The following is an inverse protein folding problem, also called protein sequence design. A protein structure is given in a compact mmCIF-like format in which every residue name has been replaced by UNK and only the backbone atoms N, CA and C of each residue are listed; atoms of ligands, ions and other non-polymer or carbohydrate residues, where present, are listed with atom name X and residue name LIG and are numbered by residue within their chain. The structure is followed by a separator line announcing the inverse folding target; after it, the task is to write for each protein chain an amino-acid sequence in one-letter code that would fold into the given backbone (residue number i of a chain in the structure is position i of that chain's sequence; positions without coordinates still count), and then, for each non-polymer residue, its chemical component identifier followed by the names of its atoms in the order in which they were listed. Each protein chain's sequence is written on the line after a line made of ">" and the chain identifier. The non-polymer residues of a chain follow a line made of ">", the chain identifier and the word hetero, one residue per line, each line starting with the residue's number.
data_IF_032379439014
#
_entry.id   IF_032379439014
#
_cell.length_a   1.000
_cell.length_b   1.000
_cell.length_c   1.000
_cell.angle_alpha   90.00
_cell.angle_beta   90.00
_cell.angle_gamma   90.00
#
_symmetry.space_group_name_H-M   'P 1'
#
loop_
_entity.id
_entity.type
_entity.pdbx_description
1 polymer ?
#
# COMPACT_ATOMS: atom_id res chain seq x y z
N UNK A 1 4.76 -10.12 -10.24
CA UNK A 1 3.61 -9.77 -11.43
C UNK A 1 4.33 -10.20 -12.60
N UNK A 2 4.92 -9.44 -13.04
CA UNK A 2 5.16 -9.24 -14.83
C UNK A 2 6.50 -10.58 -14.79
N UNK A 3 7.79 -10.54 -14.08
CA UNK A 3 8.76 -11.36 -13.94
C UNK A 3 8.24 -12.59 -14.17
N UNK A 4 6.99 -13.30 -13.06
CA UNK A 4 6.68 -14.34 -13.52
C UNK A 4 5.65 -14.82 -14.39
N UNK A 5 5.05 -14.00 -15.20
CA UNK A 5 4.71 -13.89 -16.52
C UNK A 5 5.28 -14.39 -17.79
N UNK A 6 6.51 -12.81 -17.38
CA UNK A 6 7.34 -13.25 -18.66
C UNK A 6 8.22 -14.69 -18.71
N UNK A 7 8.69 -15.45 -17.72
CA UNK A 7 9.30 -17.01 -17.48
C UNK A 7 8.22 -17.62 -17.20
N UNK A 8 6.71 -17.54 -17.73
CA UNK A 8 6.37 -18.93 -17.42
C UNK A 8 5.65 -19.75 -16.01
N UNK A 9 6.40 -18.50 -15.00
CA UNK A 9 6.03 -19.20 -13.54
C UNK A 9 4.93 -18.42 -13.12
N UNK A 10 4.02 -19.85 -12.03
CA UNK A 10 2.82 -18.99 -11.73
C UNK A 10 2.73 -18.41 -10.31
N UNK A 11 2.11 -17.49 -10.45
CA UNK A 11 2.08 -17.06 -9.12
C UNK A 11 1.19 -17.02 -7.94
N UNK A 12 1.24 -17.77 -6.80
CA UNK A 12 0.01 -17.78 -5.99
C UNK A 12 0.25 -16.73 -4.76
N UNK A 13 -1.04 -16.43 -4.70
CA UNK A 13 -0.63 -15.23 -3.60
C UNK A 13 -1.65 -16.03 -2.32
N UNK A 14 -1.28 -16.00 -1.38
CA UNK A 14 -1.49 -16.28 0.21
C UNK A 14 -2.07 -14.61 0.75
N UNK A 15 -3.18 -14.57 0.63
CA UNK A 15 -3.72 -13.14 0.94
C UNK A 15 -4.06 -12.65 2.54
N UNK A 16 -3.88 -11.26 2.58
CA UNK A 16 -4.08 -10.75 3.95
C UNK A 16 -4.77 -9.79 3.73
N UNK A 17 -5.90 -9.71 5.33
CA UNK A 17 -6.29 -8.25 5.45
C UNK A 17 -5.42 -7.12 5.07
N UNK A 18 -5.79 -5.51 3.93
CA UNK A 18 -5.27 -4.27 4.64
C UNK A 18 -5.78 -4.11 5.54
N UNK A 19 -4.55 -3.22 5.95
CA UNK A 19 -4.90 -2.55 7.28
C UNK A 19 -5.84 -0.82 6.97
N UNK A 20 -5.72 -0.87 5.86
CA UNK A 20 -6.80 0.40 5.49
C UNK A 20 -8.12 0.11 5.09
N UNK A 21 -8.56 -1.18 5.13
CA UNK A 21 -9.93 -2.01 4.68
C UNK A 21 -10.89 -1.12 5.29
N UNK A 22 -11.84 -0.95 4.37
CA UNK A 22 -13.10 -0.30 5.04
C UNK A 22 -13.49 1.15 4.51
N UNK A 23 -12.31 1.52 3.80
CA UNK A 23 -12.53 3.08 2.49
C UNK A 23 -11.60 3.27 1.51
N UNK A 24 -12.01 4.01 0.95
CA UNK A 24 -11.12 4.44 -0.53
C UNK A 24 -11.00 6.00 -0.23
N UNK A 25 -9.66 6.60 -0.39
CA UNK A 25 -9.38 8.02 -0.66
C UNK A 25 -8.51 8.46 -1.31
N UNK A 26 -8.38 9.65 -1.58
CA UNK A 26 -6.94 10.44 -2.04
C UNK A 26 -7.47 10.79 -3.94
N UNK A 27 -6.71 11.54 -4.52
CA UNK A 27 -6.35 11.08 -5.89
C UNK A 27 -6.05 10.19 -6.53
N UNK A 28 -6.54 9.79 -7.78
CA UNK A 28 -5.84 8.61 -8.63
C UNK A 28 -4.39 8.91 -9.19
N UNK A 29 -3.65 7.76 -9.52
CA UNK A 29 -2.36 8.80 -10.00
C UNK A 29 -2.37 8.89 -11.32
N UNK A 30 -2.21 9.57 -11.60
CA UNK A 30 -1.90 10.09 -13.37
C UNK A 30 -1.38 9.41 -13.78
N UNK A 31 -0.88 8.72 -14.74
CA UNK A 31 0.52 8.63 -15.45
C UNK A 31 1.28 9.30 -15.61
N UNK A 32 1.66 10.79 -15.95
CA UNK A 32 2.54 11.39 -16.11
C UNK A 32 3.40 10.97 -14.71
N UNK A 33 2.73 10.92 -13.32
CA UNK A 33 3.76 10.74 -12.17
C UNK A 33 3.69 9.53 -11.63
N UNK A 34 3.88 8.57 -12.51
CA UNK A 34 4.51 7.07 -12.32
C UNK A 34 5.81 7.26 -11.86
N UNK A 35 6.02 6.67 -11.02
CA UNK A 35 7.42 6.33 -10.32
C UNK A 35 6.97 4.81 -9.72
N UNK A 36 8.29 4.84 -8.99
CA UNK A 36 8.63 3.48 -7.88
C UNK A 36 7.42 3.23 -6.93
N UNK A 37 7.62 4.78 -6.39
CA UNK A 37 6.38 4.65 -5.25
C UNK A 37 4.87 5.10 -5.66
N UNK A 38 4.44 4.83 -7.00
CA UNK A 38 3.24 5.15 -7.45
C UNK A 38 3.19 4.34 -8.81
N UNK A 39 2.73 3.38 -9.42
CA UNK A 39 2.80 2.49 -10.32
C UNK A 39 1.66 2.33 -11.04
N UNK A 40 0.54 1.92 -10.99
CA UNK A 40 -0.75 1.94 -11.31
C UNK A 40 -1.64 3.16 -11.13
N UNK A 41 -2.51 3.20 -11.63
CA UNK A 41 -3.67 3.97 -11.51
C UNK A 41 -4.67 3.99 -10.72
N UNK A 42 -3.92 3.65 -9.17
CA UNK A 42 -5.13 3.68 -8.30
C UNK A 42 -5.17 4.79 -7.31
N UNK A 43 -6.10 5.08 -6.22
CA UNK A 43 -5.92 6.18 -5.50
C UNK A 43 -4.82 6.20 -4.45
N UNK A 44 -4.74 7.12 -3.54
CA UNK A 44 -3.76 7.08 -2.38
C UNK A 44 -3.96 6.08 -1.30
N UNK A 45 -5.15 5.97 -1.05
CA UNK A 45 -5.58 4.75 -0.67
C UNK A 45 -6.38 3.30 -1.24
N UNK A 46 -6.51 2.85 -1.89
CA UNK A 46 -7.33 1.47 -3.18
C UNK A 46 -8.11 0.74 -2.37
N UNK A 47 -8.14 0.74 -1.20
CA UNK A 47 -8.92 -0.56 -0.38
C UNK A 47 -8.99 -1.77 -1.03
N UNK A 48 -7.92 -2.11 -1.48
CA UNK A 48 -7.86 -3.82 -1.68
C UNK A 48 -6.95 -4.39 -0.94
N UNK A 49 -6.91 -5.80 -0.80
CA UNK A 49 -6.30 -6.29 0.10
C UNK A 49 -4.98 -6.82 -1.33
N UNK A 50 -3.93 -7.38 -1.14
CA UNK A 50 -2.72 -7.91 -2.06
C UNK A 50 -3.49 -8.91 -3.43
N UNK A 51 -4.00 -9.89 -2.76
CA UNK A 51 -4.54 -10.47 -3.86
C UNK A 51 -6.16 -10.32 -4.77
N UNK A 52 -6.66 -9.46 -3.91
CA UNK A 52 -7.31 -8.20 -4.73
C UNK A 52 -6.95 -7.20 -5.98
N UNK A 53 -5.61 -6.76 -5.38
CA UNK A 53 -5.03 -5.85 -6.19
C UNK A 53 -3.94 -6.51 -7.31
N UNK A 54 -3.27 -7.50 -7.09
CA UNK A 54 -2.85 -8.38 -8.04
C UNK A 54 -3.96 -9.03 -9.18
N UNK A 55 -5.23 -9.21 -8.67
CA UNK A 55 -6.55 -9.65 -9.99
C UNK A 55 -6.57 -8.24 -10.59
N UNK A 56 -6.66 -7.11 -10.42
CA UNK A 56 -6.72 -6.33 -10.69
C UNK A 56 -5.73 -6.00 -11.57
N UNK A 57 -4.08 -5.51 -11.16
CA UNK A 57 -3.39 -5.68 -12.40
C UNK A 57 -3.53 -6.55 -13.57
N UNK A 58 -3.65 -7.88 -13.30
CA UNK A 58 -4.10 -8.77 -14.57
C UNK A 58 -5.24 -8.04 -15.58
N UNK A 59 -6.27 -7.74 -14.67
CA UNK A 59 -7.52 -8.10 -15.45
C UNK A 59 -7.38 -6.38 -16.34
N UNK A 60 -7.05 -5.29 -15.79
CA UNK A 60 -6.82 -4.14 -16.30
C UNK A 60 -5.52 -3.90 -17.19
N UNK A 61 -4.96 -5.77 -17.60
CA UNK A 61 -3.43 -5.87 -18.60
C UNK A 61 -2.08 -4.32 -17.93
N UNK A 62 -2.23 -4.25 -17.00
CA UNK A 62 -1.34 -3.20 -16.34
C UNK A 62 0.52 -3.78 -15.94
N UNK A 63 0.57 -5.02 -16.76
CA UNK A 63 1.95 -5.30 -16.94
C UNK A 63 2.83 -5.09 -17.80
N UNK A 64 3.65 -4.60 -18.39
CA UNK A 64 4.04 -4.35 -19.47
C UNK A 64 3.95 -5.56 -20.62
N UNK A 65 3.91 -4.62 -21.99
CA UNK A 65 3.97 -5.33 -23.40
C UNK A 65 2.52 -6.25 -22.76
N UNK A 66 1.36 -6.02 -22.23
CA UNK A 66 0.26 -6.93 -22.29
C UNK A 66 0.53 -8.32 -21.58
N UNK A 67 1.67 -8.47 -21.25
CA UNK A 67 1.59 -9.95 -20.57
C UNK A 67 0.57 -10.46 -19.61
N UNK A 68 0.57 -11.44 -19.24
CA UNK A 68 -0.51 -12.03 -18.37
C UNK A 68 -0.40 -12.75 -16.97
N UNK A 69 -0.19 -13.07 -16.30
CA UNK A 69 -0.09 -14.00 -15.16
C UNK A 69 -0.34 -15.04 -14.76
N UNK A 70 -0.29 -16.14 -14.89
CA UNK A 70 -0.86 -17.51 -13.99
C UNK A 70 -0.85 -17.14 -12.68
N UNK A 71 -2.49 -17.01 -12.41
CA UNK A 71 -2.27 -15.87 -10.79
C UNK A 71 -3.38 -16.73 -10.20
N UNK A 72 -3.10 -17.70 -9.15
CA UNK A 72 -3.69 -18.37 -7.94
C UNK A 72 -4.26 -17.71 -6.73
N UNK A 73 -5.36 -16.39 -6.14
CA UNK A 73 -5.40 -16.46 -5.07
C UNK A 73 -5.92 -17.27 -3.80
N UNK A 74 -4.80 -17.36 -2.98
CA UNK A 74 -5.41 -18.04 -1.92
C UNK A 74 -6.86 -17.16 -1.21
N UNK A 75 -7.92 -17.38 -0.99
CA UNK A 75 -9.06 -16.05 -0.11
C UNK A 75 -8.63 -16.39 1.07
N UNK A 76 -8.92 -15.62 1.98
CA UNK A 76 -8.85 -15.64 3.63
C UNK A 76 -10.20 -16.31 3.63
N UNK A 77 -10.32 -17.12 5.08
CA UNK A 77 -11.20 -17.51 5.03
C UNK A 77 -11.98 -15.97 6.19
N UNK A 78 -13.30 -15.92 6.64
CA UNK A 78 -14.23 -14.96 7.39
C UNK A 78 -13.37 -13.66 7.41
N UNK A 79 -13.11 -13.28 6.72
CA UNK A 79 -12.37 -11.74 6.27
C UNK A 79 -13.93 -11.15 5.71
N UNK A 80 -13.95 -9.70 6.69
CA UNK A 80 -14.73 -8.42 6.14
C UNK A 80 -14.25 -7.53 5.77
N UNK A 81 -14.37 -7.00 4.48
CA UNK A 81 -14.20 -5.75 3.86
C UNK A 81 -13.87 -4.54 4.95
N UNK A 82 -14.58 -4.31 5.70
CA UNK A 82 -15.24 -3.41 6.82
C UNK A 82 -14.50 -3.29 7.76
N UNK A 83 -14.06 -4.18 8.41
CA UNK A 83 -13.53 -4.77 9.65
C UNK A 83 -11.87 -4.31 9.73
N UNK A 84 -11.73 -3.93 10.81
CA UNK A 84 -10.16 -3.74 10.97
C UNK A 84 -9.21 -4.93 11.53
N UNK A 85 -8.25 -5.52 11.20
CA UNK A 85 -7.25 -5.97 11.64
C UNK A 85 -6.35 -6.01 12.26
N UNK A 86 -6.24 -6.47 13.37
CA UNK A 86 -4.79 -6.41 14.11
C UNK A 86 -3.19 -6.79 13.15
N UNK A 87 -2.50 -5.96 13.15
CA UNK A 87 -1.18 -5.76 12.50
C UNK A 87 -0.74 -7.46 13.10
N UNK A 88 -0.12 -8.70 12.43
CA UNK A 88 0.82 -9.25 13.31
C UNK A 88 2.02 -8.99 13.43
N UNK A 89 2.68 -8.26 12.59
CA UNK A 89 3.78 -8.14 12.81
C UNK A 89 4.08 -6.69 12.23
N UNK A 90 4.94 -6.05 12.79
CA UNK A 90 5.70 -4.48 11.87
C UNK A 90 5.90 -4.95 10.27
N UNK A 91 5.03 -3.75 9.85
CA UNK A 91 5.68 -3.63 7.89
C UNK A 91 6.83 -3.38 7.87
N UNK A 92 7.32 -2.46 8.97
CA UNK A 92 8.09 -1.99 8.90
C UNK A 92 9.04 -0.91 9.67
N UNK A 93 10.35 -1.07 10.29
CA UNK A 93 11.08 -0.41 11.30
C UNK A 93 10.28 1.01 11.92
N UNK A 94 9.86 2.08 11.01
CA UNK A 94 9.40 2.69 10.89
C UNK A 94 7.71 3.13 11.06
N UNK A 95 6.68 1.94 10.80
CA UNK A 95 5.59 1.62 11.22
C UNK A 95 5.22 0.68 12.19
N UNK A 96 5.63 0.71 13.63
CA UNK A 96 5.58 0.04 14.59
C UNK A 96 4.36 -0.38 15.25
N UNK A 97 3.38 0.09 14.75
CA UNK A 97 2.39 0.13 15.65
C UNK A 97 0.79 0.61 14.51
N UNK A 98 -0.36 0.27 15.12
CA UNK A 98 -1.53 0.03 14.40
C UNK A 98 -1.78 1.69 13.92
N UNK A 99 -1.53 2.75 15.07
CA UNK A 99 -1.28 4.07 15.50
C UNK A 99 -0.80 4.90 13.83
N UNK A 100 0.59 4.55 13.90
CA UNK A 100 1.47 5.09 13.06
C UNK A 100 1.13 4.64 11.48
N UNK A 101 0.69 3.57 11.27
CA UNK A 101 -0.05 3.00 10.15
C UNK A 101 -1.26 2.85 9.43
N UNK A 102 -2.26 3.58 10.90
CA UNK A 102 -3.28 4.44 10.32
C UNK A 102 -3.02 5.72 10.03
N UNK A 103 -2.08 6.13 10.71
CA UNK A 103 -1.94 7.88 10.26
C UNK A 103 -0.79 8.01 9.05
N UNK A 104 -0.13 7.05 8.57
CA UNK A 104 0.76 6.87 7.39
C UNK A 104 0.11 7.69 5.89
N UNK A 105 -1.34 7.08 5.35
CA UNK A 105 -1.47 8.09 4.24
C UNK A 105 -1.88 9.15 4.54
N UNK A 106 -1.69 9.90 5.71
CA UNK A 106 -1.87 11.45 6.06
C UNK A 106 -0.36 11.86 5.94
N UNK A 107 0.30 11.86 6.88
CA UNK A 107 1.56 11.91 7.29
C UNK A 107 2.68 11.54 5.73
N UNK A 108 2.57 10.36 5.75
CA UNK A 108 3.63 10.46 4.79
C UNK A 108 3.46 11.85 3.23
N UNK A 109 2.80 11.84 3.24
CA UNK A 109 3.00 13.19 2.01
C UNK A 109 3.88 14.21 2.55
N UNK A 110 3.96 14.31 3.65
CA UNK A 110 5.16 15.17 3.90
C UNK A 110 6.50 15.05 3.75
N UNK A 111 6.82 13.60 3.51
CA UNK A 111 8.19 12.79 2.72
C UNK A 111 8.50 13.85 1.64
N UNK A 112 7.81 14.66 1.50
CA UNK A 112 8.32 15.85 -0.23
C UNK A 112 8.83 16.71 0.22
N UNK A 113 8.45 17.14 1.45
CA UNK A 113 9.11 18.69 2.09
C UNK A 113 9.70 18.29 2.98
N UNK A 114 10.80 19.57 3.73
CA UNK A 114 11.22 19.35 4.69
C UNK A 114 10.53 19.24 6.09
N UNK A 115 9.26 19.09 6.36
CA UNK A 115 8.66 18.60 7.51
C UNK A 115 9.23 16.92 8.16
N UNK A 116 9.61 16.57 9.46
CA UNK A 116 9.75 15.77 9.87
C UNK A 116 8.71 14.72 10.00
N UNK A 117 8.31 13.62 9.91
CA UNK A 117 7.48 12.87 10.15
C UNK A 117 7.75 11.88 11.27
N UNK A 118 8.94 12.18 12.08
CA UNK A 118 9.30 11.86 13.53
C UNK A 118 10.22 10.12 13.00
N UNK A 119 10.71 10.03 12.15
CA UNK A 119 11.73 9.51 11.62
C UNK A 119 12.91 9.46 12.50
N UNK A 120 13.31 8.33 13.20
CA UNK A 120 14.41 8.82 14.06
C UNK A 120 14.32 8.85 15.64
N UNK A 121 12.81 8.95 15.87
CA UNK A 121 12.00 8.73 17.29
C UNK A 121 11.47 7.50 17.58
N UNK A 122 11.10 7.43 18.72
CA UNK A 122 10.18 6.59 19.32
C UNK A 122 8.84 6.43 18.99
N UNK A 123 8.83 7.28 18.28
CA UNK A 123 7.07 7.59 18.01
C UNK A 123 6.66 8.11 15.98
N UNK A 124 7.89 7.30 15.14
CA UNK A 124 7.55 7.72 13.60
C UNK A 124 6.06 7.38 12.97
N UNK A 125 5.90 8.71 12.56
CA UNK A 125 4.17 8.71 11.66
C UNK A 125 3.48 8.79 12.72
N UNK A 126 3.70 9.66 13.55
CA UNK A 126 2.92 10.09 15.01
C UNK A 126 2.58 11.52 15.29
N UNK A 127 3.45 12.22 14.61
CA UNK A 127 3.53 13.82 14.30
C UNK A 127 4.23 13.98 12.95
N UNK A 128 4.14 15.59 12.91
CA UNK A 128 5.10 16.33 12.38
C UNK A 128 5.40 17.11 12.91
N UNK A 129 7.00 17.67 12.78
CA UNK A 129 7.58 18.92 13.01
C UNK A 129 8.42 19.82 11.86
N UNK A 130 8.22 20.78 11.98
CA UNK A 130 9.34 21.52 10.84
C UNK A 130 10.39 22.66 12.05
N UNK A 131 11.54 22.89 11.81
CA UNK A 131 12.90 23.77 12.55
C UNK A 131 12.04 24.96 12.38
N UNK A 132 11.82 26.31 13.15
CA UNK A 132 11.38 27.20 13.82
C UNK A 132 9.98 27.16 14.13
N UNK A 133 9.35 26.14 14.17
CA UNK A 133 7.73 25.90 14.29
C UNK A 133 7.71 25.99 15.55
N UNK A 134 7.48 27.10 16.76
CA UNK A 134 6.74 26.96 18.15
C UNK A 134 5.72 26.12 18.11
N UNK A 135 5.64 25.09 18.90
CA UNK A 135 4.26 24.28 19.30
C UNK A 135 3.40 24.68 20.33
#
# INVERSE_FOLDING_TARGET
>A
MEAGAENNVEIMVLDRPNPHDGYIDGPVLKKKWESFVGMHEVPVVYGLTIGEYGKMVNGEKWLKNGVHAKYTLIEMQNYHKKQRYAILDKPSPNLPNDQSINLYPSLCFFEGTQVSVGRGTDIPFRFMAHHGQKI
#
